data_IF_926947181458
#
_entry.id   IF_926947181458
#
_cell.length_a   1.000
_cell.length_b   1.000
_cell.length_c   1.000
_cell.angle_alpha   90.00
_cell.angle_beta   90.00
_cell.angle_gamma   90.00
#
_symmetry.space_group_name_H-M   'P 1'
#
loop_
_entity.id
_entity.type
_entity.pdbx_description
1 polymer ?
#
# COMPACT_ATOMS: atom_id res chain seq x y z
N UNK A 1 9.70 -37.74 4.09
CA UNK A 1 8.66 -36.79 4.09
C UNK A 1 9.31 -35.37 4.41
N UNK A 2 8.71 -34.56 4.35
CA UNK A 2 9.22 -32.50 4.49
C UNK A 2 8.44 -32.49 6.22
N UNK A 3 9.17 -31.68 6.56
CA UNK A 3 8.42 -31.24 7.63
C UNK A 3 7.49 -30.23 7.39
N UNK A 4 6.88 -29.89 8.67
CA UNK A 4 5.95 -29.58 8.93
C UNK A 4 5.96 -28.37 8.22
N UNK A 5 6.82 -27.02 8.58
CA UNK A 5 7.53 -26.04 8.64
C UNK A 5 7.77 -25.82 7.00
N UNK A 6 8.53 -26.80 6.18
CA UNK A 6 9.05 -27.03 4.89
C UNK A 6 8.12 -26.89 4.17
N UNK A 7 6.72 -27.73 4.25
CA UNK A 7 5.45 -27.73 3.82
C UNK A 7 5.02 -26.26 3.68
N UNK A 8 4.80 -25.48 4.96
CA UNK A 8 4.47 -24.14 5.07
C UNK A 8 5.11 -23.25 3.78
N UNK A 9 6.31 -23.45 3.87
CA UNK A 9 7.30 -21.93 3.67
C UNK A 9 7.45 -22.53 1.83
N UNK A 10 7.78 -23.71 1.43
CA UNK A 10 7.58 -24.48 0.06
C UNK A 10 6.45 -24.63 -0.74
N UNK A 11 5.16 -24.73 -0.29
CA UNK A 11 3.88 -24.94 -0.83
C UNK A 11 3.05 -24.15 -0.56
N UNK A 12 2.65 -23.78 0.87
CA UNK A 12 1.17 -23.15 1.58
C UNK A 12 1.65 -21.81 0.88
N UNK A 13 2.70 -21.00 1.09
CA UNK A 13 3.25 -19.66 1.46
C UNK A 13 3.12 -19.07 -0.31
N UNK A 14 4.00 -19.82 -1.46
CA UNK A 14 4.04 -19.21 -2.44
C UNK A 14 2.55 -19.59 -3.49
N UNK A 15 1.49 -20.35 -3.00
CA UNK A 15 0.46 -20.04 -3.53
C UNK A 15 -0.95 -19.60 -2.99
N UNK A 16 -0.20 -18.93 -1.80
CA UNK A 16 -0.92 -17.52 -1.52
C UNK A 16 -0.46 -16.30 -1.30
N UNK A 17 0.82 -16.37 -2.34
CA UNK A 17 1.33 -14.99 -2.52
C UNK A 17 0.19 -14.21 -3.15
N UNK A 18 -0.64 -14.13 -4.53
CA UNK A 18 -1.29 -13.44 -4.43
C UNK A 18 -2.50 -12.65 -3.71
N UNK A 19 -2.95 -13.59 -2.73
CA UNK A 19 -3.50 -13.34 -1.89
C UNK A 19 -2.80 -12.78 -1.02
N UNK A 20 -1.49 -12.69 -0.61
CA UNK A 20 -0.79 -11.71 0.58
C UNK A 20 -0.17 -10.33 -0.37
N UNK A 21 -0.24 -10.42 -1.89
CA UNK A 21 -0.16 -9.30 -2.45
C UNK A 21 -1.36 -8.50 -2.26
N UNK A 22 -2.44 -9.12 -2.50
CA UNK A 22 -3.89 -7.90 -2.09
C UNK A 22 -3.59 -7.53 -0.83
N UNK A 23 -3.44 -7.98 0.22
CA UNK A 23 -3.87 -7.91 1.31
C UNK A 23 -2.82 -6.82 1.33
N UNK A 24 -1.73 -7.10 1.46
CA UNK A 24 -0.20 -5.94 1.65
C UNK A 24 -0.65 -4.72 1.14
N UNK A 25 -1.04 -4.92 -0.17
CA UNK A 25 -1.83 -3.49 -1.57
C UNK A 25 -2.72 -2.66 -0.26
N UNK A 26 -3.51 -3.52 0.65
CA UNK A 26 -4.85 -3.15 1.39
C UNK A 26 -4.25 -2.26 2.62
N UNK A 27 -3.05 -3.34 3.43
CA UNK A 27 -2.65 -2.30 4.58
C UNK A 27 -1.92 -1.80 4.07
N UNK A 28 -1.14 -1.38 3.24
CA UNK A 28 -0.22 -0.36 2.72
C UNK A 28 -1.11 0.95 2.48
N UNK A 29 -1.96 0.95 1.91
CA UNK A 29 -2.89 1.78 1.36
C UNK A 29 -3.68 2.69 2.56
N UNK A 30 -4.09 1.64 3.65
CA UNK A 30 -4.68 2.08 4.87
C UNK A 30 -3.33 2.82 5.57
N UNK A 31 -2.35 2.03 5.84
CA UNK A 31 -1.24 2.81 6.84
C UNK A 31 -0.47 4.09 5.94
N UNK A 32 -0.73 4.00 4.94
CA UNK A 32 -0.32 5.65 3.91
C UNK A 32 -1.00 6.66 4.17
N UNK A 33 -2.34 6.68 4.09
CA UNK A 33 -3.57 7.42 4.24
C UNK A 33 -4.04 7.55 5.74
N UNK A 34 -3.30 7.24 6.17
CA UNK A 34 -3.16 7.15 8.08
C UNK A 34 -2.92 8.97 8.48
N UNK A 35 -4.15 10.04 8.53
CA UNK A 35 -4.13 10.96 9.14
C UNK A 35 -4.47 11.06 10.64
N UNK A 36 -4.82 10.20 11.60
CA UNK A 36 -5.86 10.57 12.90
C UNK A 36 -4.18 10.37 12.97
N UNK A 37 -3.73 9.08 13.52
CA UNK A 37 -2.69 9.01 14.03
C UNK A 37 -1.25 10.34 13.69
N UNK A 38 -1.03 10.44 12.72
CA UNK A 38 -0.17 11.39 12.37
C UNK A 38 -0.25 12.64 12.97
N UNK A 39 -1.65 13.23 12.94
CA UNK A 39 -2.08 14.38 13.81
C UNK A 39 -2.17 14.21 15.20
N UNK A 40 -2.50 12.89 15.69
CA UNK A 40 -1.99 13.13 17.25
C UNK A 40 -0.99 12.83 17.60
N UNK A 41 0.23 12.34 16.75
CA UNK A 41 1.21 11.32 17.28
C UNK A 41 2.24 12.53 17.16
N UNK A 42 2.45 13.41 16.48
CA UNK A 42 3.03 14.32 15.35
C UNK A 42 3.00 15.54 15.96
N UNK A 43 3.75 16.83 16.06
CA UNK A 43 3.83 17.79 16.57
C UNK A 43 4.90 18.52 16.03
N UNK A 44 5.99 17.85 15.36
CA UNK A 44 7.15 18.77 14.93
C UNK A 44 7.18 18.16 13.44
N UNK A 45 6.75 19.43 12.40
CA UNK A 45 6.56 19.75 11.10
C UNK A 45 7.51 18.89 10.45
N UNK A 46 8.95 18.76 10.82
CA UNK A 46 10.06 18.11 10.20
C UNK A 46 9.83 16.34 10.22
N UNK A 47 8.77 16.19 10.72
CA UNK A 47 8.23 14.59 11.27
C UNK A 47 7.23 14.11 9.90
N UNK A 48 6.65 15.16 9.84
CA UNK A 48 4.98 15.30 9.27
C UNK A 48 4.99 14.22 8.11
N UNK A 49 4.13 13.02 8.34
CA UNK A 49 3.45 11.87 7.13
C UNK A 49 3.34 12.95 6.19
N UNK A 50 3.56 12.47 4.56
CA UNK A 50 2.81 13.30 3.68
C UNK A 50 1.31 13.68 3.34
N UNK A 51 0.55 12.67 4.17
CA UNK A 51 -0.53 12.86 4.41
C UNK A 51 -0.91 14.23 5.25
N UNK A 52 -0.41 14.18 6.39
CA UNK A 52 -0.16 15.18 6.97
C UNK A 52 0.10 16.43 6.45
N UNK A 53 0.82 16.67 6.31
CA UNK A 53 1.60 17.94 5.62
C UNK A 53 0.77 18.09 4.54
N UNK A 54 0.57 17.65 3.12
CA UNK A 54 -1.04 17.94 2.91
C UNK A 54 -1.83 18.71 3.32
N UNK A 55 -2.07 18.07 3.99
CA UNK A 55 -3.52 18.86 4.75
C UNK A 55 -2.97 20.75 5.55
N UNK A 56 -1.78 20.67 5.55
CA UNK A 56 -1.24 22.33 6.31
C UNK A 56 -1.36 22.91 5.18
N UNK A 57 -1.59 22.62 3.90
CA UNK A 57 -1.48 23.43 2.09
C UNK A 57 -3.19 23.78 2.52
N UNK A 58 -3.83 23.15 3.12
CA UNK A 58 -5.67 23.55 3.36
C UNK A 58 -5.51 25.06 3.98
N UNK A 59 -5.04 25.94 4.10
CA UNK A 59 -5.13 26.95 4.11
C UNK A 59 -5.64 28.46 3.23
N UNK A 60 -6.63 28.77 3.58
CA UNK A 60 -7.09 30.29 2.72
C UNK A 60 -6.03 30.99 1.72
N UNK A 61 -4.88 31.53 2.20
CA UNK A 61 -3.65 31.72 1.77
C UNK A 61 -3.05 31.15 0.30
N UNK A 62 -2.74 29.79 0.96
CA UNK A 62 -2.15 28.75 -0.29
C UNK A 62 -3.20 28.57 -1.37
N UNK A 63 -2.55 28.68 -2.31
CA UNK A 63 -3.07 28.32 -3.95
C UNK A 63 -3.57 26.58 -4.01
N UNK A 64 -5.09 26.40 -4.53
CA UNK A 64 -5.63 25.07 -4.42
C UNK A 64 -4.88 24.06 -5.14
N UNK A 65 -4.16 24.55 -6.12
CA UNK A 65 -3.00 23.53 -7.02
C UNK A 65 -1.88 23.06 -6.42
N UNK A 66 -1.50 23.34 -5.21
CA UNK A 66 -0.27 23.15 -4.14
C UNK A 66 -1.15 21.61 -3.90
N UNK A 67 -2.44 21.78 -2.93
CA UNK A 67 -3.36 20.89 -2.42
C UNK A 67 -2.89 19.62 -3.67
N UNK A 68 -3.53 19.89 -4.58
CA UNK A 68 -4.20 19.43 -6.15
C UNK A 68 -2.42 18.42 -6.05
N UNK A 69 -1.39 19.19 -6.51
CA UNK A 69 0.10 18.56 -6.51
C UNK A 69 0.21 17.32 -5.42
N UNK A 70 0.07 18.05 -4.35
CA UNK A 70 0.44 17.00 -2.97
C UNK A 70 -0.81 15.71 -3.05
N UNK A 71 -1.99 15.79 -3.44
CA UNK A 71 -2.70 14.49 -3.77
C UNK A 71 -2.01 13.75 -4.68
N UNK A 72 -1.73 14.11 -5.55
CA UNK A 72 -0.95 13.41 -6.81
C UNK A 72 0.42 12.48 -6.60
N UNK A 73 1.13 13.64 -5.73
CA UNK A 73 2.45 12.75 -5.01
C UNK A 73 1.92 11.90 -4.02
N UNK A 74 1.21 12.18 -3.31
CA UNK A 74 0.35 10.86 -2.32
C UNK A 74 -0.12 9.25 -3.21
N UNK A 75 -0.53 9.55 -4.29
CA UNK A 75 -0.53 8.38 -5.01
C UNK A 75 0.47 7.57 -5.58
N UNK A 76 1.63 7.98 -5.60
CA UNK A 76 2.53 8.17 -6.64
C UNK A 76 3.10 6.75 -5.80
N UNK A 77 3.32 6.44 -4.61
CA UNK A 77 3.78 5.06 -3.99
C UNK A 77 2.78 4.34 -4.24
N UNK A 78 1.58 4.26 -3.69
CA UNK A 78 0.56 3.42 -3.67
C UNK A 78 0.56 2.63 -5.64
N UNK A 79 0.88 3.37 -6.16
CA UNK A 79 0.75 3.09 -7.73
C UNK A 79 2.00 2.33 -8.24
N UNK A 80 2.96 2.76 -7.45
CA UNK A 80 4.42 1.82 -7.61
C UNK A 80 4.09 0.46 -6.98
N UNK A 81 3.69 0.41 -5.72
CA UNK A 81 3.46 -0.92 -4.96
C UNK A 81 2.81 -1.80 -5.94
N UNK A 82 1.75 -1.31 -6.87
CA UNK A 82 0.51 -1.84 -7.39
C UNK A 82 1.31 -2.29 -8.45
N UNK A 83 1.67 -1.84 -9.26
CA UNK A 83 2.59 -2.13 -10.44
C UNK A 83 3.64 -3.44 -10.14
N UNK A 84 4.42 -2.96 -8.77
CA UNK A 84 5.26 -3.94 -8.63
C UNK A 84 4.81 -5.62 -8.17
N UNK A 85 3.54 -5.16 -7.79
CA UNK A 85 2.62 -6.27 -6.92
C UNK A 85 2.25 -7.14 -8.11
N UNK A 86 1.40 -6.28 -9.26
CA UNK A 86 0.32 -6.97 -10.06
C UNK A 86 1.01 -8.04 -10.90
N UNK A 87 2.26 -8.33 -10.96
CA UNK A 87 2.21 -10.08 -11.23
C UNK A 87 2.24 -11.15 -10.40
N UNK A 88 1.77 -10.78 -9.40
CA UNK A 88 1.43 -11.76 -8.18
C UNK A 88 0.29 -12.01 -8.32
N UNK A 89 -0.45 -11.26 -8.56
CA UNK A 89 -2.04 -11.17 -8.57
C UNK A 89 -2.49 -11.83 -9.87
N UNK A 90 -1.84 -11.59 -11.11
CA UNK A 90 -2.16 -12.23 -12.38
C UNK A 90 -1.39 -13.03 -12.88
N UNK A 91 -1.03 -14.17 -11.95
CA UNK A 91 0.03 -15.39 -12.04
C UNK A 91 -1.54 -15.84 -11.03
N UNK A 92 -1.78 -15.60 -9.83
CA UNK A 92 -2.63 -16.53 -9.07
C UNK A 92 -4.20 -16.72 -9.76
N UNK A 93 -4.73 -15.66 -10.69
CA UNK A 93 -6.14 -16.04 -11.62
C UNK A 93 -5.85 -16.78 -12.90
N UNK A 94 -4.45 -17.41 -13.26
CA UNK A 94 -4.23 -18.42 -14.55
C UNK A 94 -4.06 -19.71 -13.93
N UNK A 95 -3.99 -19.50 -12.45
CA UNK A 95 -3.38 -21.01 -11.86
C UNK A 95 -4.48 -21.60 -11.68
N UNK A 96 -5.84 -21.13 -11.38
CA UNK A 96 -7.45 -22.14 -11.32
C UNK A 96 -7.74 -21.90 -12.43
N UNK A 97 -7.62 -21.33 -13.81
CA UNK A 97 -8.31 -21.45 -14.97
C UNK A 97 -8.46 -23.41 -15.65
N UNK A 98 -7.19 -23.52 -15.24
CA UNK A 98 -6.62 -25.02 -15.92
C UNK A 98 -7.59 -25.88 -15.39
N UNK A 99 -8.31 -25.98 -15.28
CA UNK A 99 -9.06 -27.26 -14.66
C UNK A 99 -10.51 -27.07 -14.28
N UNK A 100 -11.28 -26.74 -15.94
CA UNK A 100 -12.08 -27.42 -16.19
C UNK A 100 -12.14 -27.85 -17.52
#
# INVERSE_FOLDING_TARGET
GLSRLSVIMRITLPLSLPALASVSLYVFMIAWNEFLLAFMLLDDPTKFTLTRGVTMLNSSEIPRQHLMAGAVIATVPIMVLFLGLEKFMTKGLTAGSVKG
#
